data_IF_549858670923
#
_entry.id   IF_549858670923
#
_cell.length_a   1.000
_cell.length_b   1.000
_cell.length_c   1.000
_cell.angle_alpha   90.00
_cell.angle_beta   90.00
_cell.angle_gamma   90.00
#
_symmetry.space_group_name_H-M   'P 1'
#
loop_
_entity.id
_entity.type
_entity.pdbx_description
1 polymer ?
#
# COMPACT_ATOMS: atom_id res chain seq x y z
N UNK A 1 25.58 2.17 22.39
CA UNK A 1 24.70 1.13 21.63
C UNK A 1 24.64 1.15 20.32
N UNK A 2 25.33 0.60 19.19
CA UNK A 2 25.43 0.86 17.71
C UNK A 2 24.07 0.66 17.49
N UNK A 3 23.23 1.39 17.11
CA UNK A 3 22.12 1.39 16.37
C UNK A 3 22.97 0.88 14.73
N UNK A 4 22.48 -0.84 14.37
CA UNK A 4 22.59 -1.11 12.62
C UNK A 4 21.18 -0.19 12.42
N UNK A 5 21.81 0.46 11.02
CA UNK A 5 20.54 0.71 10.29
C UNK A 5 19.87 -0.45 10.18
N UNK A 6 18.65 -0.49 10.36
CA UNK A 6 18.00 -1.57 9.51
C UNK A 6 17.63 -1.47 8.42
N UNK A 7 18.19 -2.19 7.57
CA UNK A 7 18.24 -2.57 6.00
C UNK A 7 16.87 -2.66 5.75
N UNK A 8 16.63 -1.99 4.96
CA UNK A 8 14.88 -2.38 4.75
C UNK A 8 14.97 -3.66 3.47
N UNK A 9 15.77 -4.84 3.66
CA UNK A 9 15.36 -6.12 3.47
C UNK A 9 13.77 -6.75 3.14
N UNK A 10 12.82 -5.53 4.03
CA UNK A 10 11.31 -5.80 3.56
C UNK A 10 11.07 -5.70 1.73
N UNK A 11 10.88 -6.26 1.09
CA UNK A 11 10.38 -6.36 -0.56
C UNK A 11 9.05 -7.47 -0.22
N UNK A 12 8.04 -7.24 -1.18
CA UNK A 12 6.69 -7.78 -1.08
C UNK A 12 6.99 -9.04 -1.30
N UNK A 13 6.51 -10.04 -0.61
CA UNK A 13 6.34 -11.47 -1.18
C UNK A 13 5.54 -11.77 -2.65
N UNK A 14 5.86 -12.92 -3.09
CA UNK A 14 5.30 -13.23 -3.87
C UNK A 14 3.54 -13.35 -4.25
N UNK A 15 3.24 -12.92 -4.97
CA UNK A 15 1.69 -12.49 -5.00
C UNK A 15 1.10 -14.44 -5.36
N UNK A 16 0.27 -14.58 -3.95
CA UNK A 16 -0.49 -15.76 -3.94
C UNK A 16 -1.77 -16.16 -5.37
N UNK A 17 -1.24 -17.07 -6.33
CA UNK A 17 -2.64 -17.24 -7.42
C UNK A 17 -3.89 -16.79 -6.92
N UNK A 18 -4.32 -17.25 -5.95
CA UNK A 18 -5.81 -16.78 -5.51
C UNK A 18 -5.82 -15.35 -5.64
N UNK A 19 -4.75 -14.66 -5.28
CA UNK A 19 -4.90 -13.06 -5.12
C UNK A 19 -5.06 -12.54 -6.32
N UNK A 20 -3.88 -13.01 -7.41
CA UNK A 20 -3.59 -13.17 -8.63
C UNK A 20 -5.03 -12.73 -9.70
N UNK A 21 -5.39 -13.79 -9.13
CA UNK A 21 -6.69 -14.13 -10.30
C UNK A 21 -7.93 -13.42 -9.56
N UNK A 22 -8.02 -13.09 -8.51
CA UNK A 22 -9.30 -11.85 -7.96
C UNK A 22 -8.66 -10.43 -8.16
N UNK A 23 -7.21 -10.06 -8.39
CA UNK A 23 -6.89 -9.09 -8.96
C UNK A 23 -6.96 -8.81 -10.48
N UNK A 24 -6.55 -9.78 -11.10
CA UNK A 24 -6.96 -9.73 -12.87
C UNK A 24 -9.00 -9.42 -12.79
N UNK A 25 -9.11 -10.26 -11.92
CA UNK A 25 -10.89 -9.85 -12.30
C UNK A 25 -11.71 -8.90 -11.42
N UNK A 26 -10.98 -7.76 -10.48
CA UNK A 26 -11.52 -6.70 -10.18
C UNK A 26 -10.79 -5.33 -9.71
N UNK A 27 -9.63 -5.76 -10.16
CA UNK A 27 -8.65 -4.61 -10.14
C UNK A 27 -8.50 -4.12 -11.67
N UNK A 28 -8.49 -2.35 -11.80
CA UNK A 28 -8.82 -2.12 -13.18
C UNK A 28 -7.12 -2.05 -13.65
N UNK A 29 -6.67 -2.31 -14.90
CA UNK A 29 -5.47 -1.94 -15.41
C UNK A 29 -4.49 -2.96 -15.02
N UNK A 30 -3.25 -2.64 -15.16
CA UNK A 30 -1.57 -3.36 -15.02
C UNK A 30 -1.09 -2.62 -13.96
N UNK A 31 0.14 -3.26 -14.43
CA UNK A 31 0.91 -2.58 -12.99
C UNK A 31 0.79 -2.64 -11.01
N UNK A 32 0.48 -3.36 -11.31
CA UNK A 32 0.18 -3.64 -9.83
C UNK A 32 0.86 -5.20 -8.58
N UNK A 33 1.53 -4.47 -8.26
CA UNK A 33 3.02 -5.04 -7.21
C UNK A 33 1.90 -5.03 -5.71
N UNK A 34 1.89 -7.09 -5.74
CA UNK A 34 1.30 -7.07 -4.43
C UNK A 34 1.91 -6.79 -3.04
N UNK A 35 1.68 -6.50 -2.28
CA UNK A 35 1.89 -5.85 -0.86
C UNK A 35 1.58 -6.87 0.27
N UNK A 36 0.44 -7.05 0.52
CA UNK A 36 -0.01 -7.88 1.70
C UNK A 36 -1.39 -8.21 1.54
N UNK A 37 -1.55 -9.62 2.36
CA UNK A 37 -3.08 -9.98 2.13
C UNK A 37 -3.30 -10.65 3.71
N UNK A 38 -4.05 -10.44 4.03
CA UNK A 38 -5.05 -11.49 4.92
C UNK A 38 -6.60 -12.09 4.40
N UNK A 39 -6.80 -13.51 5.65
CA UNK A 39 -7.95 -14.40 4.89
C UNK A 39 -7.98 -14.75 6.71
N UNK A 40 -9.32 -14.25 7.30
CA UNK A 40 -9.79 -14.64 8.02
C UNK A 40 -11.52 -14.72 8.23
N UNK A 41 -12.24 -15.59 8.84
CA UNK A 41 -13.75 -15.85 8.39
C UNK A 41 -14.39 -14.18 8.56
N UNK A 42 -13.92 -13.59 9.34
CA UNK A 42 -14.37 -11.98 9.13
C UNK A 42 -14.11 -10.91 8.11
N UNK A 43 -12.96 -11.56 7.55
CA UNK A 43 -12.50 -10.42 6.64
C UNK A 43 -11.67 -11.28 5.62
N UNK A 44 -11.70 -10.77 4.38
CA UNK A 44 -10.72 -10.95 3.38
C UNK A 44 -10.24 -10.04 2.90
N UNK A 45 -8.79 -9.90 2.74
CA UNK A 45 -8.41 -7.93 2.05
C UNK A 45 -6.84 -9.03 1.31
N UNK A 46 -6.36 -7.77 0.30
CA UNK A 46 -5.29 -7.60 -0.59
C UNK A 46 -4.95 -6.47 -0.77
N UNK A 47 -4.15 -6.24 -0.37
CA UNK A 47 -3.05 -4.38 -1.10
C UNK A 47 -2.19 -4.35 -1.96
N UNK A 48 -2.44 -3.64 -3.03
CA UNK A 48 -1.51 -3.62 -4.12
C UNK A 48 -0.79 -2.21 -4.41
N UNK A 49 -0.10 -1.82 -4.51
CA UNK A 49 0.40 -0.73 -5.10
C UNK A 49 0.90 -0.80 -6.43
N UNK A 50 0.66 0.68 -7.65
CA UNK A 50 1.74 0.94 -8.88
C UNK A 50 1.42 2.06 -8.68
N UNK A 51 2.30 2.50 -9.73
CA UNK A 51 2.52 3.98 -10.74
C UNK A 51 3.26 5.22 -9.11
N UNK A 52 4.55 4.01 -8.63
CA UNK A 52 5.20 5.11 -8.08
C UNK A 52 5.60 5.88 -8.47
N UNK A 53 5.45 7.14 -7.96
CA UNK A 53 6.39 8.45 -8.75
C UNK A 53 6.56 9.11 -7.69
N UNK A 54 7.90 9.88 -7.51
CA UNK A 54 8.61 10.73 -6.38
C UNK A 54 8.15 12.38 -6.57
N UNK A 55 7.51 12.80 -5.83
CA UNK A 55 7.32 14.12 -5.57
C UNK A 55 7.85 14.34 -4.53
N UNK A 56 8.15 16.14 -4.99
CA UNK A 56 9.02 17.20 -3.50
C UNK A 56 7.46 18.22 -2.98
N UNK A 57 7.27 18.01 -1.70
CA UNK A 57 6.02 18.59 -1.18
C UNK A 57 7.01 19.76 -0.28
N UNK A 58 6.54 21.28 -0.58
CA UNK A 58 7.65 22.07 1.19
C UNK A 58 7.09 21.48 1.98
N UNK A 59 6.22 20.92 2.43
CA UNK A 59 5.67 20.53 4.17
C UNK A 59 6.23 19.13 4.72
N UNK A 60 6.26 18.34 3.33
CA UNK A 60 6.53 17.11 4.17
C UNK A 60 8.03 16.21 3.06
N UNK A 61 8.66 17.38 2.14
CA UNK A 61 9.77 16.58 1.76
C UNK A 61 8.99 15.86 0.65
N UNK A 62 10.41 14.46 0.60
CA UNK A 62 10.35 13.52 -0.11
C UNK A 62 8.81 12.99 0.20
N UNK A 63 8.12 12.63 -1.09
CA UNK A 63 7.48 11.95 -0.98
C UNK A 63 7.38 10.66 -2.49
N UNK A 64 6.74 9.64 -1.84
CA UNK A 64 6.35 8.75 -3.23
C UNK A 64 5.10 8.84 -3.27
N UNK A 65 4.45 9.47 -4.10
CA UNK A 65 3.17 9.36 -4.55
C UNK A 65 2.60 7.54 -5.02
N UNK A 66 1.82 6.95 -4.66
CA UNK A 66 1.56 5.66 -5.53
C UNK A 66 -0.35 5.24 -5.52
N UNK A 67 -1.01 4.36 -6.50
CA UNK A 67 -2.37 3.87 -6.08
C UNK A 67 -2.05 3.19 -5.49
N UNK A 68 -3.06 3.05 -4.61
CA UNK A 68 -3.17 1.44 -3.38
C UNK A 68 -4.54 1.19 -4.15
N UNK A 69 -4.46 -0.29 -4.58
CA UNK A 69 -5.56 -1.16 -5.07
C UNK A 69 -5.90 -2.08 -3.64
N UNK A 70 -7.06 -2.11 -3.12
CA UNK A 70 -7.71 -2.76 -2.28
C UNK A 70 -8.96 -3.33 -2.38
N UNK A 71 -8.70 -4.87 -2.31
CA UNK A 71 -9.67 -6.15 -2.67
C UNK A 71 -10.46 -6.06 -1.16
N UNK A 72 -11.29 -6.19 -0.75
CA UNK A 72 -11.88 -6.14 0.16
C UNK A 72 -13.42 -7.25 0.05
N UNK A 73 -13.44 -8.38 0.86
CA UNK A 73 -14.50 -9.18 1.16
C UNK A 73 -14.92 -9.37 2.67
N UNK A 74 -15.77 -8.87 3.31
CA UNK A 74 -16.44 -9.21 4.64
C UNK A 74 -17.31 -10.02 4.34
N UNK A 75 -18.12 -10.79 5.92
CA UNK A 75 -18.28 -12.12 5.98
C UNK A 75 -19.44 -12.12 5.52
N UNK A 76 -20.31 -10.80 5.35
CA UNK A 76 -21.63 -10.46 5.54
C UNK A 76 -21.72 -10.23 3.57
N UNK A 77 -20.85 -10.39 3.32
CA UNK A 77 -20.55 -10.00 1.47
C UNK A 77 -20.48 -11.12 0.88
N UNK A 78 -21.50 -11.42 -0.34
CA UNK A 78 -21.15 -12.22 -1.12
C UNK A 78 -20.02 -11.48 -2.28
N UNK A 79 -20.07 -10.55 -2.94
CA UNK A 79 -19.09 -10.00 -3.65
C UNK A 79 -18.28 -9.46 -2.97
N UNK A 80 -16.82 -9.21 -3.76
CA UNK A 80 -15.58 -8.56 -3.69
C UNK A 80 -15.53 -7.35 -3.77
N UNK A 81 -15.48 -6.28 -3.12
CA UNK A 81 -15.26 -4.54 -3.35
C UNK A 81 -14.02 -4.78 -3.65
N UNK A 82 -13.51 -3.91 -5.08
CA UNK A 82 -12.51 -3.30 -5.44
C UNK A 82 -12.69 -1.80 -5.24
N UNK A 83 -11.15 -0.95 -4.36
CA UNK A 83 -11.12 0.09 -4.86
C UNK A 83 -10.05 0.57 -4.93
N UNK A 84 -9.32 1.73 -5.56
CA UNK A 84 -8.06 2.32 -6.04
C UNK A 84 -7.99 3.44 -5.24
N UNK A 85 -7.60 3.79 -4.34
CA UNK A 85 -7.00 5.40 -3.93
C UNK A 85 -5.54 5.71 -3.59
N UNK A 86 -5.73 7.15 -4.25
CA UNK A 86 -4.31 8.12 -4.04
C UNK A 86 -3.70 7.72 -2.66
N UNK A 87 -2.18 7.14 -2.39
CA UNK A 87 -1.97 6.75 -1.63
C UNK A 87 -0.61 8.34 -1.61
N UNK A 88 0.55 8.35 -0.56
CA UNK A 88 1.92 8.83 -0.79
C UNK A 88 2.72 8.22 0.68
N UNK A 89 3.64 7.66 -0.14
CA UNK A 89 4.42 7.37 1.70
C UNK A 89 5.55 8.93 1.39
N UNK A 90 5.47 9.77 2.74
CA UNK A 90 6.34 10.28 3.70
C UNK A 90 7.46 9.47 4.00
N UNK A 91 8.85 10.11 3.04
CA UNK A 91 10.07 9.33 3.26
C UNK A 91 10.71 9.80 4.67
N UNK A 92 10.25 11.34 4.90
CA UNK A 92 10.89 11.99 5.84
C UNK A 92 10.50 11.78 7.68
N UNK A 93 8.95 11.42 7.18
CA UNK A 93 8.93 11.02 8.74
C UNK A 93 8.11 9.27 8.72
N UNK A 94 8.66 8.94 7.68
CA UNK A 94 8.54 7.26 7.19
C UNK A 94 7.06 7.04 8.08
N UNK A 95 6.05 7.29 7.64
CA UNK A 95 4.27 7.03 7.33
C UNK A 95 3.70 7.11 6.04
N UNK A 96 2.47 6.76 5.83
CA UNK A 96 1.92 6.71 4.76
C UNK A 96 0.82 7.41 5.16
N UNK A 97 0.19 8.24 3.76
CA UNK A 97 -0.71 9.03 4.00
C UNK A 97 -1.90 8.69 3.15
N UNK A 98 -2.90 8.69 2.98
CA UNK A 98 -4.36 8.69 1.85
C UNK A 98 -4.89 10.07 1.63
N UNK A 99 -5.49 10.02 0.09
CA UNK A 99 -6.03 11.67 -0.28
C UNK A 99 -7.29 10.42 -0.15
N UNK A 100 -8.20 12.09 0.96
CA UNK A 100 -9.50 11.48 0.54
C UNK A 100 -10.35 12.28 -0.73
N UNK A 101 -11.90 12.35 -1.07
CA UNK A 101 -12.64 12.73 -2.12
C UNK A 101 -12.51 13.70 -2.70
N UNK A 102 -12.19 14.84 -1.48
CA UNK A 102 -11.92 16.08 -1.64
C UNK A 102 -10.59 16.85 -1.77
N UNK A 103 -9.64 15.93 -2.11
CA UNK A 103 -7.93 15.54 -2.64
C UNK A 103 -7.65 16.43 -1.34
N UNK A 104 -7.67 16.27 -0.09
CA UNK A 104 -6.57 16.12 1.39
C UNK A 104 -6.33 14.89 1.88
N UNK A 105 -4.76 15.49 2.29
CA UNK A 105 -3.92 13.64 2.20
C UNK A 105 -4.23 13.83 4.21
N UNK A 106 -4.28 12.86 4.58
CA UNK A 106 -4.52 12.51 6.09
C UNK A 106 -3.70 11.33 6.27
N UNK A 107 -2.92 11.41 7.25
CA UNK A 107 -2.01 9.90 7.83
C UNK A 107 -3.02 8.51 7.60
N UNK A 108 -2.42 7.42 7.19
CA UNK A 108 -3.09 6.56 7.17
C UNK A 108 -2.78 5.34 8.33
N UNK A 109 -3.92 4.59 8.94
CA UNK A 109 -3.54 4.01 10.20
C UNK A 109 -2.50 2.83 9.61
N UNK A 110 -1.57 2.80 10.28
CA UNK A 110 -0.27 2.07 10.40
C UNK A 110 -0.48 1.53 11.58
N UNK A 111 0.18 -0.38 10.74
CA UNK A 111 0.42 -1.16 11.41
C UNK A 111 1.52 -1.30 12.03
N UNK A 112 2.30 -2.50 12.89
CA UNK A 112 3.81 -3.06 13.27
C UNK A 112 4.48 -2.34 12.22
N UNK A 113 4.37 -3.44 10.78
CA UNK A 113 4.98 -3.46 9.90
C UNK A 113 5.20 -2.21 8.86
N UNK A 114 4.26 -1.04 9.30
CA UNK A 114 4.42 -0.14 7.55
C UNK A 114 5.55 0.42 8.04
N UNK A 115 6.44 0.75 8.99
CA UNK A 115 7.70 1.69 8.70
C UNK A 115 8.88 0.90 7.63
N UNK A 116 8.84 -0.44 7.42
CA UNK A 116 9.31 -0.73 6.57
C UNK A 116 8.85 -1.01 5.02
N UNK A 117 7.61 -0.99 5.30
CA UNK A 117 7.07 -0.79 3.92
C UNK A 117 7.19 0.35 3.24
N UNK A 118 7.56 1.62 3.95
CA UNK A 118 7.25 2.73 3.66
C UNK A 118 8.65 3.16 3.23
N UNK A 119 10.00 2.21 3.96
CA UNK A 119 10.98 2.28 3.66
C UNK A 119 11.28 1.16 1.83
N UNK A 120 10.95 0.67 1.55
CA UNK A 120 10.89 0.03 0.72
C UNK A 120 9.94 0.84 -0.80
N UNK A 121 9.20 1.60 -0.37
CA UNK A 121 8.50 2.80 -0.66
C UNK A 121 8.99 3.85 -1.79
N UNK A 122 9.86 4.50 -0.65
CA UNK A 122 10.52 5.17 -0.53
C UNK A 122 12.05 4.89 -1.56
N UNK A 123 12.22 3.73 -1.53
CA UNK A 123 13.49 2.84 -2.17
C UNK A 123 13.03 2.91 -3.79
N UNK A 124 11.63 3.19 -4.29
CA UNK A 124 11.22 2.44 -5.36
C UNK A 124 11.90 4.05 -6.35
N UNK A 125 12.38 3.49 -7.61
CA UNK A 125 12.76 4.63 -8.86
C UNK A 125 11.39 5.77 -8.89
#
# INVERSE_FOLDING_TARGET
MISCPVRANWHPEPEPIFWSQLRKTHLPGGGWTFVDAMAKPQLQAAEYLRSPRVSTTRSDGIVVEIEAGLLLKRADQSEWKAKVIPMRADCDAGRMDRQDSIGRWSAYPSRPDTPVKVAWMCSLP
#
